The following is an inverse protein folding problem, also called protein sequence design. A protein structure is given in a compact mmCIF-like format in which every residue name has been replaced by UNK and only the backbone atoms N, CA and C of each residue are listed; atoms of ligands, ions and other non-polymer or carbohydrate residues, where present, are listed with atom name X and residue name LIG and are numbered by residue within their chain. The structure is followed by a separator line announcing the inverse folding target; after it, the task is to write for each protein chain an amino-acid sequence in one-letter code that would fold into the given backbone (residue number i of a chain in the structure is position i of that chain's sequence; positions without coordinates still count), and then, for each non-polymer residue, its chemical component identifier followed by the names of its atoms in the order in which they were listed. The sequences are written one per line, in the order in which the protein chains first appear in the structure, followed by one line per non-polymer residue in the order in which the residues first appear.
data_IF_485497361293
#
_entry.id   IF_485497361293
#
_cell.length_a   1.000
_cell.length_b   1.000
_cell.length_c   1.000
_cell.angle_alpha   90.00
_cell.angle_beta   90.00
_cell.angle_gamma   90.00
#
_symmetry.space_group_name_H-M   'P 1'
#
loop_
_entity.id
_entity.type
_entity.pdbx_description
1 polymer ?
#
# COMPACT_ATOMS: atom_id res chain seq x y z
N UNK A 1 17.46 23.80 5.99
CA UNK A 1 15.90 23.06 6.18
C UNK A 1 14.74 22.73 4.81
N UNK A 2 15.16 21.46 4.49
CA UNK A 2 14.38 21.66 3.12
C UNK A 2 13.19 21.74 3.60
N UNK A 3 12.68 22.28 2.73
CA UNK A 3 10.99 22.69 2.59
C UNK A 3 10.21 22.06 1.73
N UNK A 4 9.48 20.60 2.52
CA UNK A 4 8.54 19.84 2.84
C UNK A 4 7.02 20.62 1.68
N UNK A 5 7.40 20.84 0.53
CA UNK A 5 6.32 21.48 -0.55
C UNK A 5 5.46 20.06 -1.09
N UNK A 6 4.37 19.34 -0.45
CA UNK A 6 3.50 18.15 -1.09
C UNK A 6 2.85 19.12 -1.45
N UNK A 7 2.10 19.09 -2.91
CA UNK A 7 1.07 20.01 -3.89
C UNK A 7 0.17 18.41 -4.15
N UNK A 8 -1.44 19.05 -3.49
CA UNK A 8 -2.01 17.88 -3.81
C UNK A 8 -2.32 17.81 -5.24
N UNK A 9 -2.70 16.61 -6.00
CA UNK A 9 -2.85 16.44 -6.92
C UNK A 9 -3.59 15.13 -8.05
N UNK A 10 -4.57 15.51 -8.83
CA UNK A 10 -5.29 14.38 -9.14
C UNK A 10 -4.52 13.19 -9.07
N UNK A 11 -3.46 12.93 -9.36
CA UNK A 11 -2.87 11.43 -9.51
C UNK A 11 -3.36 10.93 -8.06
N UNK A 12 -2.81 11.78 -6.59
CA UNK A 12 -3.09 11.54 -5.35
C UNK A 12 -4.56 10.93 -5.46
N UNK A 13 -5.48 11.40 -5.89
CA UNK A 13 -7.35 10.78 -5.65
C UNK A 13 -7.35 9.20 -6.47
N UNK A 14 -6.41 9.30 -7.61
CA UNK A 14 -6.62 8.13 -8.74
C UNK A 14 -5.79 7.03 -8.02
N UNK A 15 -5.02 7.53 -7.06
CA UNK A 15 -3.71 6.19 -6.47
C UNK A 15 -4.96 5.98 -5.19
N UNK A 16 -5.41 6.60 -4.66
CA UNK A 16 -6.49 6.12 -3.03
C UNK A 16 -7.21 5.43 -3.54
N UNK A 17 -8.14 5.81 -4.89
CA UNK A 17 -8.88 5.04 -5.52
C UNK A 17 -8.82 3.63 -6.09
N UNK A 18 -7.38 3.49 -6.84
CA UNK A 18 -6.98 2.49 -7.03
C UNK A 18 -6.34 1.41 -6.38
N UNK A 19 -6.14 1.72 -4.76
CA UNK A 19 -5.98 1.11 -3.77
C UNK A 19 -6.85 0.09 -3.03
N UNK A 20 -7.89 1.25 -3.08
CA UNK A 20 -9.40 0.86 -2.62
C UNK A 20 -9.88 -0.43 -3.54
N UNK A 21 -9.91 -0.33 -4.85
CA UNK A 21 -10.45 -1.29 -5.65
C UNK A 21 -9.39 -2.51 -5.36
N UNK A 22 -7.86 -2.68 -5.20
CA UNK A 22 -7.23 -3.45 -5.29
C UNK A 22 -7.90 -4.64 -3.45
N UNK A 23 -7.76 -3.48 -2.51
CA UNK A 23 -8.36 -3.92 -1.35
C UNK A 23 -9.43 -4.33 -1.41
N UNK A 24 -11.00 -3.61 -2.66
CA UNK A 24 -12.20 -4.86 -2.05
C UNK A 24 -12.34 -5.71 -2.51
N UNK A 25 -10.96 -5.92 -3.92
CA UNK A 25 -11.32 -7.46 -4.70
C UNK A 25 -10.30 -8.67 -3.57
N UNK A 26 -9.30 -7.84 -3.00
CA UNK A 26 -8.71 -8.71 -1.62
C UNK A 26 -9.12 -9.50 -0.92
N UNK A 27 -10.26 -8.23 -0.51
CA UNK A 27 -11.17 -8.82 0.98
C UNK A 27 -12.06 -9.06 0.40
N UNK A 28 -12.99 -9.20 -0.39
CA UNK A 28 -14.04 -10.16 -0.93
C UNK A 28 -14.22 -11.27 -1.13
N UNK A 29 -15.62 -11.98 -0.24
CA UNK A 29 -16.33 -12.94 0.33
C UNK A 29 -16.03 -14.13 -1.03
N UNK A 30 -15.32 -13.93 -2.26
CA UNK A 30 -14.78 -14.78 -2.93
C UNK A 30 -13.65 -14.87 -2.94
N UNK A 31 -12.67 -14.44 -1.82
CA UNK A 31 -11.56 -14.39 -1.86
C UNK A 31 -11.24 -15.71 -0.80
N UNK A 32 -10.30 -17.06 -1.29
CA UNK A 32 -9.97 -18.06 -0.49
C UNK A 32 -9.89 -18.20 1.02
N UNK A 33 -8.92 -16.07 1.44
CA UNK A 33 -8.71 -16.43 2.65
C UNK A 33 -9.77 -15.36 3.42
N UNK A 34 -11.00 -15.45 2.77
CA UNK A 34 -12.38 -14.06 3.64
C UNK A 34 -12.37 -14.71 4.85
N UNK A 35 -12.58 -15.72 5.15
CA UNK A 35 -13.16 -16.36 6.37
C UNK A 35 -12.05 -16.26 7.65
N UNK A 36 -10.42 -15.57 7.31
CA UNK A 36 -9.56 -15.23 7.74
C UNK A 36 -9.31 -14.21 8.02
N UNK A 37 -9.53 -13.20 7.20
CA UNK A 37 -9.55 -11.76 7.13
C UNK A 37 -10.53 -10.87 8.14
N UNK A 38 -11.84 -11.00 7.95
CA UNK A 38 -12.92 -10.70 8.70
C UNK A 38 -13.65 -9.33 8.04
N UNK A 39 -14.59 -8.69 8.57
CA UNK A 39 -14.75 -7.00 7.89
C UNK A 39 -14.41 -6.25 7.72
N UNK A 40 -14.31 -5.40 6.61
CA UNK A 40 -12.66 -4.13 6.75
C UNK A 40 -14.26 -3.16 7.00
N UNK A 41 -13.80 -1.95 7.80
CA UNK A 41 -13.75 -0.77 8.20
C UNK A 41 -13.45 0.07 6.49
N UNK A 42 -14.26 0.58 6.04
CA UNK A 42 -13.98 1.26 4.72
C UNK A 42 -13.75 2.86 5.00
N UNK A 43 -14.22 3.61 5.86
CA UNK A 43 -13.73 4.72 6.40
C UNK A 43 -12.57 4.71 6.92
N UNK A 44 -11.92 3.82 8.18
CA UNK A 44 -10.95 3.55 8.49
C UNK A 44 -9.84 3.55 7.22
N UNK A 45 -10.06 2.58 6.09
CA UNK A 45 -9.30 2.36 5.30
C UNK A 45 -8.92 3.65 4.38
N UNK A 46 -10.32 3.90 3.89
CA UNK A 46 -10.10 5.40 3.04
C UNK A 46 -8.83 6.64 3.94
N UNK A 47 -9.34 6.69 5.05
CA UNK A 47 -8.32 7.47 6.13
C UNK A 47 -6.99 6.90 6.17
N UNK A 48 -6.68 5.52 6.39
CA UNK A 48 -5.82 4.69 5.66
C UNK A 48 -4.70 4.86 4.71
N UNK A 49 -5.67 4.71 3.91
CA UNK A 49 -5.18 4.64 1.95
C UNK A 49 -4.69 6.53 1.97
N UNK A 50 -5.09 7.42 2.20
CA UNK A 50 -4.89 9.04 2.12
C UNK A 50 -3.42 9.23 3.05
N UNK A 51 -3.10 8.80 4.08
CA UNK A 51 -2.15 9.02 4.63
C UNK A 51 -1.17 8.30 3.83
N UNK A 52 -1.12 7.12 3.46
CA UNK A 52 -0.29 6.27 2.85
C UNK A 52 0.13 6.96 1.62
N UNK A 53 -0.59 7.59 0.70
CA UNK A 53 -0.52 8.13 -0.40
C UNK A 53 0.40 9.00 -0.19
N UNK A 54 0.19 10.29 1.07
CA UNK A 54 0.62 11.11 1.28
C UNK A 54 2.34 10.83 1.57
N UNK A 55 2.34 9.76 2.45
CA UNK A 55 3.58 9.13 2.71
C UNK A 55 4.83 8.68 1.48
N UNK A 56 4.02 7.80 0.64
CA UNK A 56 4.68 7.53 -0.51
C UNK A 56 5.27 8.70 -1.48
N UNK A 57 4.19 10.22 -1.47
CA UNK A 57 4.36 10.91 -2.43
C UNK A 57 5.80 11.65 -1.65
N UNK A 58 6.07 11.96 -0.50
CA UNK A 58 6.68 12.19 0.28
C UNK A 58 8.18 11.28 0.00
N UNK A 59 8.29 10.26 0.38
CA UNK A 59 9.26 9.54 -0.08
C UNK A 59 9.49 9.36 -1.45
N UNK A 60 8.81 9.36 -2.61
CA UNK A 60 8.70 9.67 -3.81
C UNK A 60 9.52 10.82 -4.13
N UNK A 61 9.38 12.17 -3.97
CA UNK A 61 9.65 13.37 -4.17
C UNK A 61 11.19 13.96 -3.47
N UNK A 62 11.11 13.43 -2.28
CA UNK A 62 12.67 13.52 -1.50
C UNK A 62 13.57 12.13 -1.51
N UNK A 63 13.46 11.16 -1.08
CA UNK A 63 14.16 10.04 -1.33
C UNK A 63 14.61 9.09 -2.54
N UNK A 64 13.61 8.88 -3.09
CA UNK A 64 13.86 8.23 -3.80
C UNK A 64 12.32 8.18 -4.74
N UNK A 65 12.92 8.92 -6.49
CA UNK A 65 11.94 9.35 -7.57
C UNK A 65 12.36 7.70 -8.37
N UNK A 66 11.12 7.15 -8.46
CA UNK A 66 11.18 5.80 -9.40
C UNK A 66 11.02 6.16 -10.77
N UNK A 67 11.57 5.77 -11.75
CA UNK A 67 11.35 6.13 -13.08
C UNK A 67 10.74 5.12 -14.10
N UNK A 68 10.78 3.89 -13.43
CA UNK A 68 9.94 2.54 -14.30
C UNK A 68 9.51 2.01 -13.10
N UNK A 69 8.85 0.58 -13.74
CA UNK A 69 7.30 0.10 -12.82
C UNK A 69 8.39 -0.66 -12.04
N UNK A 70 9.76 -1.38 -12.19
CA UNK A 70 10.36 -2.18 -11.89
C UNK A 70 11.01 -1.76 -10.53
N UNK A 71 11.71 0.02 -10.40
CA UNK A 71 11.69 0.38 -9.45
C UNK A 71 10.95 0.83 -8.58
N UNK A 72 9.35 0.75 -8.72
CA UNK A 72 8.43 0.84 -8.15
C UNK A 72 7.97 -0.17 -7.28
N UNK A 73 8.39 -1.39 -7.97
CA UNK A 73 8.53 -2.31 -7.81
C UNK A 73 9.53 -2.84 -6.66
N UNK A 74 10.48 -2.10 -6.69
CA UNK A 74 11.81 -2.53 -5.72
C UNK A 74 11.06 -1.21 -4.49
N UNK A 75 10.73 -0.27 -4.64
CA UNK A 75 10.53 0.45 -3.04
C UNK A 75 9.25 -0.04 -2.56
N UNK A 76 7.97 -0.68 -3.69
CA UNK A 76 7.30 -1.11 -2.48
C UNK A 76 7.39 -2.69 -2.16
N UNK A 77 8.36 -3.46 -2.55
CA UNK A 77 9.10 -4.66 -1.88
C UNK A 77 9.50 -4.00 -0.95
N UNK A 78 10.62 -3.28 -0.28
CA UNK A 78 11.38 -2.56 0.66
C UNK A 78 9.99 -2.34 1.52
N UNK A 79 8.99 -1.64 1.17
CA UNK A 79 7.55 -1.33 2.04
C UNK A 79 7.19 -2.22 2.37
N UNK A 80 6.62 -3.20 1.93
CA UNK A 80 5.87 -4.43 2.12
C UNK A 80 7.20 -5.54 3.01
N UNK A 81 8.91 -5.76 3.50
CA UNK A 81 9.37 -6.15 3.59
C UNK A 81 9.57 -5.16 5.41
N UNK A 82 9.49 -4.34 5.61
CA UNK A 82 9.46 -3.20 6.63
C UNK A 82 7.83 -3.49 7.27
N UNK A 83 7.18 -3.47 6.59
CA UNK A 83 5.60 -4.13 7.11
C UNK A 83 5.80 -5.39 7.94
N UNK A 84 6.50 -6.24 6.99
CA UNK A 84 7.23 -7.46 7.59
C UNK A 84 7.81 -7.81 8.47
N UNK A 85 8.71 -7.12 8.51
CA UNK A 85 9.96 -6.94 10.08
C UNK A 85 8.54 -6.45 11.58
N UNK A 86 7.76 -5.43 11.02
CA UNK A 86 7.03 -4.97 12.06
C UNK A 86 6.04 -5.95 12.57
N UNK A 87 5.72 -6.75 11.67
CA UNK A 87 4.06 -7.56 11.78
C UNK A 87 4.62 -8.82 12.14
N UNK A 88 5.77 -9.30 12.06
CA UNK A 88 5.97 -11.04 12.00
C UNK A 88 6.15 -11.12 13.35
N UNK A 89 6.81 -10.24 14.56
CA UNK A 89 6.70 -10.63 16.08
C UNK A 89 5.12 -11.28 16.44
N UNK A 90 4.24 -10.43 16.01
CA UNK A 90 2.76 -10.61 16.45
C UNK A 90 2.07 -12.05 16.23
N UNK A 91 2.85 -12.34 14.90
CA UNK A 91 2.27 -14.09 14.50
C UNK A 91 3.26 -14.99 14.79
N UNK A 92 4.32 -15.56 15.58
CA UNK A 92 5.40 -16.24 16.23
C UNK A 92 4.23 -17.15 16.76
N UNK A 93 3.37 -16.93 17.38
CA UNK A 93 2.54 -17.56 18.15
C UNK A 93 1.20 -18.31 17.76
N UNK A 94 1.24 -18.74 16.53
CA UNK A 94 0.05 -19.56 15.81
C UNK A 94 0.24 -19.93 14.25
N UNK A 95 0.58 -21.14 14.04
CA UNK A 95 0.70 -21.59 12.91
C UNK A 95 -0.80 -21.48 12.27
N UNK A 96 -1.54 -21.30 12.22
CA UNK A 96 -2.34 -20.68 11.35
C UNK A 96 -2.63 -19.07 10.94
N UNK A 97 -1.72 -17.93 11.37
CA UNK A 97 -0.91 -16.94 11.30
C UNK A 97 -0.13 -16.70 10.17
N UNK A 98 0.53 -17.67 9.78
CA UNK A 98 1.18 -17.38 8.78
C UNK A 98 0.85 -17.15 7.45
N UNK A 99 -0.54 -17.73 7.07
CA UNK A 99 -1.40 -17.21 6.15
C UNK A 99 -1.73 -16.13 6.31
N UNK A 100 -2.66 -15.96 6.82
CA UNK A 100 -2.85 -14.50 7.25
C UNK A 100 -2.00 -13.54 7.44
N UNK A 101 -0.84 -13.88 7.83
CA UNK A 101 0.79 -12.33 7.78
C UNK A 101 0.72 -12.20 6.18
N UNK A 102 1.05 -13.54 5.73
CA UNK A 102 1.46 -13.60 4.17
C UNK A 102 0.61 -12.58 3.47
N UNK A 103 -0.59 -13.01 3.55
CA UNK A 103 -1.80 -12.38 2.56
C UNK A 103 -1.83 -10.95 3.04
N UNK A 104 -1.30 -10.51 4.27
CA UNK A 104 -1.13 -9.10 4.26
C UNK A 104 0.11 -8.49 3.92
N UNK A 105 1.04 -9.43 4.13
CA UNK A 105 1.96 -8.91 3.04
C UNK A 105 2.26 -8.38 1.78
N UNK A 106 1.52 -9.36 0.99
CA UNK A 106 0.97 -9.19 -0.43
C UNK A 106 0.44 -7.95 -0.27
N UNK A 107 -0.93 -7.79 -0.10
CA UNK A 107 -1.87 -6.72 0.30
C UNK A 107 -0.84 -6.00 -0.08
N UNK A 108 0.40 -5.43 1.25
CA UNK A 108 0.55 -4.24 1.86
C UNK A 108 1.78 -3.84 0.24
N UNK A 109 2.64 -4.64 0.01
CA UNK A 109 3.25 -4.79 -1.69
C UNK A 109 1.91 -4.42 -2.91
N UNK A 110 0.97 -5.14 -3.38
CA UNK A 110 0.23 -4.51 -4.07
C UNK A 110 -0.58 -3.35 -3.95
N UNK A 111 -0.87 -2.78 -2.90
CA UNK A 111 -1.47 -1.18 -2.40
C UNK A 111 -0.46 -0.48 -2.57
N UNK A 112 0.65 -0.60 -2.19
CA UNK A 112 2.00 0.40 -2.30
C UNK A 112 2.31 0.58 -3.65
N UNK A 113 2.27 -0.58 -4.38
CA UNK A 113 2.85 -0.26 -5.84
C UNK A 113 1.64 0.06 -6.68
N UNK A 114 0.40 -0.36 -6.60
CA UNK A 114 -0.69 0.14 -7.51
C UNK A 114 -0.10 1.88 -7.15
N UNK A 115 -0.61 2.54 -5.97
CA UNK A 115 -0.22 3.89 -5.62
C UNK A 115 0.75 4.28 -5.91
N UNK A 116 1.88 3.78 -5.76
CA UNK A 116 3.04 4.53 -7.16
C UNK A 116 3.39 4.27 -8.39
N UNK A 117 2.70 3.20 -9.02
CA UNK A 117 2.46 3.35 -10.27
C UNK A 117 1.27 4.34 -10.93
N UNK A 118 0.68 4.25 -9.94
CA UNK A 118 -0.45 5.94 -10.67
C UNK A 118 0.24 6.82 -10.03
N UNK A 119 0.81 7.17 -9.29
CA UNK A 119 1.22 8.32 -9.18
C UNK A 119 2.59 9.09 -10.06
N UNK A 120 2.88 7.65 -10.30
CA UNK A 120 4.03 8.20 -11.24
C UNK A 120 3.35 8.12 -13.14
N UNK A 121 2.46 7.14 -13.48
CA UNK A 121 1.86 7.29 -14.86
C UNK A 121 1.13 8.41 -14.91
N UNK A 122 0.61 9.38 -13.90
CA UNK A 122 -0.47 10.25 -13.76
C UNK A 122 0.97 11.89 -13.13
N UNK A 123 1.97 11.77 -13.20
CA UNK A 123 2.62 12.38 -12.87
C UNK A 123 2.37 14.29 -13.65
N UNK A 124 2.18 14.10 -15.00
CA UNK A 124 1.92 15.37 -15.20
C UNK A 124 0.82 15.72 -15.50
N UNK A 125 -0.42 15.42 -15.18
CA UNK A 125 -1.69 15.63 -14.47
C UNK A 125 -2.28 16.00 -13.04
#
# INVERSE_FOLDING_TARGET
MAEIRVKFNIAMVLAVLAAEIVSVVMYTHYSPWYHSLGHRNIIAAIIADCVLVYILKLIKENFWDPKNWEDTAVLSMWLALLYLGYQMPHVVHNTHSFTYFFVHVVHKFAITFVMLFVMERFKRY
#
